data_IF_846660385476
#
_entry.id   IF_846660385476
#
_cell.length_a   1.000
_cell.length_b   1.000
_cell.length_c   1.000
_cell.angle_alpha   90.00
_cell.angle_beta   90.00
_cell.angle_gamma   90.00
#
_symmetry.space_group_name_H-M   'P 1'
#
loop_
_entity.id
_entity.type
_entity.pdbx_description
1 polymer ?
2 non-polymer ?
3 non-polymer ?
4 non-polymer ?
5 non-polymer ?
6 non-polymer ?
7 water ?
#
# COMPACT_ATOMS: atom_id res chain seq x y z
N UNK A 13 2.74 5.53 -26.25
CA UNK A 13 3.87 6.20 -25.61
C UNK A 13 3.59 6.44 -24.13
N UNK A 14 2.57 7.25 -23.84
CA UNK A 14 2.24 7.52 -22.44
C UNK A 14 1.59 6.29 -21.82
N UNK A 15 1.67 6.23 -20.51
CA UNK A 15 1.07 5.14 -19.75
C UNK A 15 -0.43 5.01 -20.06
N UNK A 16 -0.91 3.79 -20.21
CA UNK A 16 -2.35 3.49 -20.34
C UNK A 16 -2.83 2.93 -19.01
N UNK A 17 -3.69 3.64 -18.28
CA UNK A 17 -4.16 3.15 -16.99
C UNK A 17 -4.84 1.79 -17.11
N UNK A 18 -4.50 0.83 -16.27
CA UNK A 18 -5.24 -0.44 -16.25
C UNK A 18 -6.70 -0.19 -15.90
N UNK A 19 -7.58 -1.18 -16.16
CA UNK A 19 -8.95 -1.08 -15.63
C UNK A 19 -9.01 -1.00 -14.12
N UNK A 20 -10.07 -0.37 -13.64
CA UNK A 20 -10.29 -0.21 -12.21
C UNK A 20 -10.65 -1.52 -11.51
N UNK A 21 -10.08 -1.74 -10.33
CA UNK A 21 -10.49 -2.86 -9.49
C UNK A 21 -11.86 -2.57 -8.84
N UNK A 22 -12.50 -3.59 -8.25
CA UNK A 22 -13.80 -3.37 -7.61
C UNK A 22 -13.70 -2.46 -6.39
N UNK A 23 -14.71 -1.65 -6.20
CA UNK A 23 -14.89 -0.88 -4.99
C UNK A 23 -16.21 -1.27 -4.37
N UNK A 24 -16.17 -1.58 -3.08
CA UNK A 24 -17.36 -1.96 -2.34
C UNK A 24 -17.74 -0.86 -1.34
N UNK A 25 -19.02 -0.61 -1.17
CA UNK A 25 -19.53 0.36 -0.22
C UNK A 25 -20.49 -0.37 0.72
N UNK A 26 -19.97 -1.13 1.68
CA UNK A 26 -20.87 -1.93 2.53
C UNK A 26 -21.85 -1.09 3.34
N UNK A 27 -23.06 -1.63 3.52
CA UNK A 27 -23.97 -1.04 4.48
C UNK A 27 -23.44 -1.25 5.90
N UNK A 28 -24.09 -0.60 6.86
CA UNK A 28 -23.70 -0.83 8.25
C UNK A 28 -23.82 -2.29 8.63
N UNK A 29 -24.87 -2.97 8.15
CA UNK A 29 -25.03 -4.39 8.44
C UNK A 29 -23.88 -5.21 7.85
N UNK A 30 -23.54 -4.97 6.58
CA UNK A 30 -22.44 -5.69 5.97
C UNK A 30 -21.10 -5.36 6.61
N UNK A 31 -20.97 -4.16 7.18
CA UNK A 31 -19.74 -3.69 7.77
C UNK A 31 -19.51 -4.25 9.17
N UNK A 32 -20.42 -5.09 9.66
CA UNK A 32 -20.32 -5.60 11.02
C UNK A 32 -19.05 -6.41 11.24
N UNK A 33 -18.74 -7.33 10.32
CA UNK A 33 -17.60 -8.23 10.50
C UNK A 33 -16.74 -8.24 9.25
N UNK A 34 -15.46 -7.86 9.34
CA UNK A 34 -14.62 -7.82 8.15
C UNK A 34 -14.42 -9.17 7.46
N UNK A 35 -14.12 -10.21 8.23
CA UNK A 35 -13.84 -11.52 7.61
C UNK A 35 -15.08 -12.05 6.89
N UNK A 36 -16.25 -11.84 7.46
CA UNK A 36 -17.48 -12.27 6.80
C UNK A 36 -17.69 -11.51 5.50
N UNK A 37 -17.47 -10.18 5.53
CA UNK A 37 -17.64 -9.40 4.32
C UNK A 37 -16.63 -9.79 3.26
N UNK A 38 -15.37 -9.95 3.66
CA UNK A 38 -14.34 -10.34 2.70
C UNK A 38 -14.63 -11.71 2.08
N UNK A 39 -15.12 -12.64 2.89
CA UNK A 39 -15.50 -13.94 2.38
C UNK A 39 -16.61 -13.86 1.36
N UNK A 40 -17.56 -12.93 1.54
CA UNK A 40 -18.68 -12.80 0.61
C UNK A 40 -18.28 -12.13 -0.70
N UNK A 41 -17.34 -11.18 -0.65
CA UNK A 41 -16.94 -10.51 -1.90
C UNK A 41 -15.89 -11.31 -2.67
N UNK A 42 -15.33 -12.34 -2.03
CA UNK A 42 -14.23 -13.11 -2.61
C UNK A 42 -14.49 -13.58 -4.04
N UNK A 43 -15.67 -14.08 -4.41
CA UNK A 43 -15.81 -14.58 -5.78
C UNK A 43 -15.48 -13.53 -6.82
N UNK A 44 -15.74 -12.24 -6.56
CA UNK A 44 -15.30 -11.19 -7.48
C UNK A 44 -13.89 -10.73 -7.18
N UNK A 45 -13.61 -10.37 -5.93
CA UNK A 45 -12.34 -9.73 -5.64
C UNK A 45 -11.15 -10.65 -5.89
N UNK A 46 -11.31 -11.95 -5.72
CA UNK A 46 -10.16 -12.81 -6.01
C UNK A 46 -9.82 -12.83 -7.49
N UNK A 47 -10.77 -12.50 -8.37
CA UNK A 47 -10.47 -12.42 -9.79
C UNK A 47 -9.82 -11.12 -10.21
N UNK A 48 -9.67 -10.17 -9.29
CA UNK A 48 -8.96 -8.93 -9.58
C UNK A 48 -7.72 -8.78 -8.73
N UNK A 49 -7.56 -9.62 -7.71
CA UNK A 49 -6.38 -9.59 -6.81
C UNK A 49 -6.47 -8.59 -5.69
N UNK A 50 -6.89 -7.38 -6.03
CA UNK A 50 -7.10 -6.31 -5.05
C UNK A 50 -8.52 -5.78 -5.15
N UNK A 51 -8.98 -5.22 -4.04
CA UNK A 51 -10.25 -4.50 -4.06
C UNK A 51 -10.18 -3.36 -3.06
N UNK A 52 -11.06 -2.40 -3.21
CA UNK A 52 -11.16 -1.27 -2.31
C UNK A 52 -12.46 -1.33 -1.56
N UNK A 53 -12.44 -0.96 -0.28
CA UNK A 53 -13.61 -1.00 0.57
C UNK A 53 -13.78 0.37 1.22
N UNK A 54 -14.93 1.01 0.96
CA UNK A 54 -15.24 2.31 1.53
C UNK A 54 -16.15 2.12 2.73
N UNK A 55 -15.74 2.48 3.93
CA UNK A 55 -16.61 2.33 5.10
C UNK A 55 -17.81 3.26 5.00
N UNK A 56 -18.82 3.06 5.83
CA UNK A 56 -19.95 3.99 5.88
C UNK A 56 -19.45 5.39 6.19
N UNK A 57 -20.20 6.38 5.68
CA UNK A 57 -19.77 7.77 5.73
C UNK A 57 -19.43 8.21 7.15
N UNK A 58 -20.17 7.72 8.14
CA UNK A 58 -19.99 8.15 9.51
C UNK A 58 -18.92 7.35 10.27
N UNK A 59 -18.31 6.34 9.65
CA UNK A 59 -17.21 5.63 10.30
C UNK A 59 -15.91 6.41 10.07
N UNK A 60 -15.48 7.16 11.09
CA UNK A 60 -14.31 8.04 10.99
C UNK A 60 -13.43 7.90 12.23
N UNK A 61 -12.49 6.96 12.23
CA UNK A 61 -11.65 6.79 13.40
C UNK A 61 -10.74 7.99 13.61
N UNK A 62 -10.41 8.31 14.85
CA UNK A 62 -9.41 9.35 15.11
C UNK A 62 -8.03 8.84 14.74
N UNK A 63 -7.10 9.77 14.56
CA UNK A 63 -5.71 9.41 14.29
C UNK A 63 -4.97 9.37 15.62
N UNK A 64 -4.37 8.23 15.94
CA UNK A 64 -3.97 7.97 17.32
C UNK A 64 -2.46 7.80 17.52
N UNK A 65 -1.63 8.10 16.53
CA UNK A 65 -0.18 7.99 16.76
C UNK A 65 0.29 9.13 17.65
N UNK A 66 1.39 8.87 18.35
CA UNK A 66 2.04 9.91 19.15
C UNK A 66 2.76 10.90 18.25
N UNK A 67 2.08 11.98 17.85
CA UNK A 67 2.60 12.87 16.82
C UNK A 67 3.78 13.70 17.32
N UNK A 68 3.78 14.03 18.61
CA UNK A 68 4.85 14.84 19.18
C UNK A 68 6.21 14.13 19.07
N UNK A 69 6.21 12.82 19.30
CA UNK A 69 7.45 12.04 19.30
C UNK A 69 7.79 11.44 17.94
N UNK A 70 6.87 11.46 16.97
CA UNK A 70 7.02 10.67 15.76
C UNK A 70 8.21 11.18 14.95
N UNK A 71 9.25 10.36 14.82
CA UNK A 71 10.47 10.74 14.14
C UNK A 71 11.00 9.52 13.39
N UNK A 72 11.57 9.73 12.21
CA UNK A 72 12.02 8.60 11.41
C UNK A 72 13.01 9.08 10.36
N UNK A 73 13.82 8.13 9.83
CA UNK A 73 14.74 8.41 8.72
C UNK A 73 14.24 7.55 7.56
N UNK A 74 13.61 8.15 6.57
CA UNK A 74 13.04 7.37 5.47
C UNK A 74 14.12 6.82 4.56
N UNK A 75 13.73 5.84 3.75
CA UNK A 75 14.67 5.26 2.81
C UNK A 75 14.68 6.09 1.55
N UNK A 76 15.81 6.15 0.92
CA UNK A 76 15.92 6.86 -0.36
C UNK A 76 15.51 5.93 -1.49
N UNK A 77 14.74 6.44 -2.45
CA UNK A 77 14.29 5.66 -3.61
C UNK A 77 14.69 6.39 -4.89
N UNK A 78 15.56 5.75 -5.67
CA UNK A 78 15.97 6.24 -6.99
C UNK A 78 15.03 5.58 -8.00
N UNK A 79 14.16 6.38 -8.63
CA UNK A 79 13.08 5.78 -9.43
C UNK A 79 13.63 4.92 -10.55
N UNK A 80 14.72 5.37 -11.18
CA UNK A 80 15.23 4.70 -12.37
C UNK A 80 16.41 3.78 -12.09
N UNK A 81 16.58 3.31 -10.83
CA UNK A 81 17.78 2.56 -10.47
C UNK A 81 18.00 1.31 -11.34
N UNK A 82 16.92 0.61 -11.74
CA UNK A 82 17.15 -0.58 -12.56
C UNK A 82 17.55 -0.22 -13.98
N UNK A 83 16.86 0.76 -14.58
CA UNK A 83 17.20 1.23 -15.90
C UNK A 83 18.63 1.77 -15.94
N UNK A 84 19.07 2.42 -14.85
CA UNK A 84 20.43 2.93 -14.82
C UNK A 84 21.51 1.84 -14.83
N UNK A 85 21.16 0.56 -14.68
CA UNK A 85 22.14 -0.51 -14.78
C UNK A 85 22.67 -0.62 -16.21
N UNK A 101 16.88 14.52 6.15
CA UNK A 101 17.36 13.16 6.42
C UNK A 101 16.59 12.49 7.55
N UNK A 102 16.67 12.99 8.78
CA UNK A 102 15.71 12.58 9.79
C UNK A 102 14.60 13.61 9.85
N UNK A 103 13.36 13.12 9.92
CA UNK A 103 12.20 13.98 9.86
C UNK A 103 11.25 13.71 11.03
N UNK A 104 10.44 14.73 11.36
CA UNK A 104 9.20 14.52 12.09
C UNK A 104 8.07 14.39 11.06
N UNK A 105 6.88 14.00 11.53
CA UNK A 105 5.76 13.95 10.59
C UNK A 105 5.58 15.29 9.92
N UNK A 106 5.72 16.36 10.69
CA UNK A 106 5.54 17.70 10.15
C UNK A 106 6.64 18.04 9.15
N UNK A 107 7.92 17.82 9.50
CA UNK A 107 8.95 18.24 8.58
C UNK A 107 9.01 17.35 7.34
N UNK A 108 8.58 16.09 7.46
CA UNK A 108 8.45 15.27 6.24
C UNK A 108 7.35 15.80 5.34
N UNK A 109 6.22 16.20 5.93
CA UNK A 109 5.14 16.79 5.15
C UNK A 109 5.56 18.05 4.43
N UNK A 110 6.29 18.93 5.11
CA UNK A 110 6.76 20.15 4.46
C UNK A 110 7.67 19.81 3.29
N UNK A 111 8.60 18.88 3.50
CA UNK A 111 9.45 18.46 2.39
C UNK A 111 8.63 17.88 1.26
N UNK A 112 7.66 17.02 1.58
CA UNK A 112 6.91 16.29 0.56
C UNK A 112 6.07 17.26 -0.27
N UNK A 113 5.42 18.20 0.39
CA UNK A 113 4.56 19.13 -0.35
C UNK A 113 5.41 20.07 -1.20
N UNK A 114 6.52 20.56 -0.65
CA UNK A 114 7.43 21.38 -1.43
C UNK A 114 7.96 20.63 -2.63
N UNK A 115 8.31 19.35 -2.47
CA UNK A 115 8.82 18.60 -3.60
C UNK A 115 7.78 18.57 -4.71
N UNK A 116 6.55 18.21 -4.35
CA UNK A 116 5.55 18.00 -5.37
C UNK A 116 5.12 19.30 -6.04
N UNK A 117 4.90 20.37 -5.24
CA UNK A 117 4.46 21.60 -5.85
C UNK A 117 5.55 22.18 -6.73
N UNK A 118 6.82 22.03 -6.35
CA UNK A 118 7.91 22.46 -7.22
C UNK A 118 7.97 21.61 -8.49
N UNK A 119 7.83 20.30 -8.35
CA UNK A 119 7.97 19.41 -9.51
C UNK A 119 6.93 19.72 -10.58
N UNK A 120 5.67 19.91 -10.18
CA UNK A 120 4.59 20.13 -11.11
C UNK A 120 4.25 21.60 -11.29
N UNK A 121 4.88 22.51 -10.54
CA UNK A 121 4.59 23.96 -10.66
C UNK A 121 3.11 24.29 -10.44
N UNK A 122 2.51 23.65 -9.45
CA UNK A 122 1.13 23.96 -9.12
C UNK A 122 0.85 23.47 -7.70
N UNK A 123 -0.25 23.93 -7.10
CA UNK A 123 -0.55 23.44 -5.74
C UNK A 123 -0.75 21.94 -5.69
N UNK A 124 -0.32 21.30 -4.60
CA UNK A 124 -0.28 19.83 -4.56
C UNK A 124 -1.64 19.20 -4.82
N UNK A 125 -2.71 19.78 -4.28
CA UNK A 125 -4.03 19.19 -4.48
C UNK A 125 -4.54 19.37 -5.90
N UNK A 126 -3.93 20.24 -6.70
CA UNK A 126 -4.39 20.49 -8.04
C UNK A 126 -3.77 19.56 -9.08
N UNK A 127 -2.77 18.78 -8.72
CA UNK A 127 -2.11 17.92 -9.69
C UNK A 127 -2.99 16.72 -9.99
N UNK A 128 -3.40 16.50 -11.25
CA UNK A 128 -4.25 15.35 -11.57
C UNK A 128 -3.60 14.01 -11.22
N UNK A 129 -4.38 13.10 -10.60
CA UNK A 129 -3.84 11.78 -10.26
C UNK A 129 -3.32 11.06 -11.50
N UNK A 130 -3.93 11.29 -12.65
CA UNK A 130 -3.47 10.62 -13.87
C UNK A 130 -2.13 11.17 -14.33
N UNK A 131 -1.86 12.44 -14.03
CA UNK A 131 -0.59 13.03 -14.43
C UNK A 131 0.54 12.52 -13.54
N UNK A 132 0.30 12.40 -12.24
CA UNK A 132 1.35 11.84 -11.37
C UNK A 132 1.63 10.41 -11.82
N UNK A 133 0.58 9.66 -12.15
CA UNK A 133 0.76 8.27 -12.57
C UNK A 133 1.57 8.19 -13.86
N UNK A 134 1.22 8.99 -14.86
CA UNK A 134 1.97 8.94 -16.10
C UNK A 134 3.42 9.34 -15.89
N UNK A 135 3.65 10.37 -15.07
CA UNK A 135 5.00 10.85 -14.83
C UNK A 135 5.83 9.83 -14.05
N UNK A 136 5.21 9.18 -13.04
CA UNK A 136 5.91 8.15 -12.31
C UNK A 136 6.46 7.10 -13.23
N UNK A 137 5.64 6.55 -14.14
CA UNK A 137 6.12 5.47 -14.98
C UNK A 137 7.12 5.98 -16.00
N UNK A 138 6.99 7.22 -16.46
CA UNK A 138 8.01 7.79 -17.33
C UNK A 138 9.33 7.83 -16.61
N UNK A 139 9.33 8.30 -15.34
CA UNK A 139 10.58 8.50 -14.61
C UNK A 139 11.26 7.17 -14.29
N UNK A 140 10.48 6.13 -14.01
CA UNK A 140 11.03 4.81 -13.71
C UNK A 140 11.88 4.30 -14.86
N UNK A 141 11.49 4.62 -16.09
CA UNK A 141 12.21 4.15 -17.27
C UNK A 141 13.15 5.18 -17.87
N UNK A 142 13.24 6.38 -17.30
CA UNK A 142 14.02 7.44 -17.92
C UNK A 142 15.48 7.32 -17.51
N UNK A 143 16.37 7.38 -18.50
CA UNK A 143 17.79 7.54 -18.20
C UNK A 143 18.23 8.99 -18.29
N UNK A 144 17.37 9.88 -18.81
CA UNK A 144 17.75 11.27 -18.97
C UNK A 144 17.52 12.10 -17.71
N UNK A 145 16.67 11.64 -16.81
CA UNK A 145 16.27 12.41 -15.63
C UNK A 145 16.30 11.45 -14.45
N UNK A 146 17.04 11.80 -13.39
CA UNK A 146 17.21 10.94 -12.23
C UNK A 146 16.47 11.59 -11.07
N UNK A 147 15.24 11.14 -10.81
CA UNK A 147 14.42 11.64 -9.72
C UNK A 147 14.61 10.73 -8.53
N UNK A 148 14.81 11.33 -7.36
CA UNK A 148 15.08 10.58 -6.13
C UNK A 148 14.10 11.11 -5.09
N UNK A 149 13.40 10.22 -4.40
CA UNK A 149 12.41 10.56 -3.38
C UNK A 149 12.75 9.78 -2.12
N UNK A 150 11.94 9.97 -1.07
CA UNK A 150 12.14 9.31 0.21
C UNK A 150 10.83 8.72 0.70
N UNK A 151 10.91 7.57 1.35
CA UNK A 151 9.70 6.89 1.82
C UNK A 151 9.86 6.46 3.26
N UNK A 152 8.93 6.87 4.14
CA UNK A 152 8.95 6.41 5.54
C UNK A 152 8.28 5.06 5.61
N UNK A 153 9.00 4.01 5.23
CA UNK A 153 8.38 2.71 4.98
C UNK A 153 8.74 1.74 6.08
N UNK A 154 7.88 0.78 6.32
CA UNK A 154 8.13 -0.27 7.32
C UNK A 154 8.52 0.30 8.70
N UNK A 155 7.76 1.28 9.17
CA UNK A 155 7.88 1.80 10.54
C UNK A 155 6.92 0.97 11.42
N UNK A 156 7.38 0.36 12.51
CA UNK A 156 6.43 -0.49 13.24
C UNK A 156 5.40 0.34 14.02
N UNK A 157 4.15 -0.17 14.13
CA UNK A 157 3.17 0.46 15.01
C UNK A 157 3.61 0.41 16.47
N UNK A 158 4.56 -0.45 16.81
CA UNK A 158 5.06 -0.46 18.18
C UNK A 158 5.88 0.77 18.54
N UNK A 159 6.40 1.50 17.55
CA UNK A 159 7.35 2.58 17.83
C UNK A 159 6.65 3.80 18.43
N UNK A 160 5.63 4.31 17.76
CA UNK A 160 4.88 5.46 18.20
C UNK A 160 3.39 5.16 18.32
N UNK A 161 3.00 3.89 18.29
CA UNK A 161 1.59 3.56 18.28
C UNK A 161 1.02 3.37 16.90
N UNK A 162 -0.08 2.64 16.86
CA UNK A 162 -0.89 2.52 15.67
C UNK A 162 -1.59 3.85 15.38
N UNK A 163 -1.94 4.07 14.11
CA UNK A 163 -2.81 5.17 13.80
C UNK A 163 -4.23 4.98 14.32
N UNK A 164 -4.65 3.70 14.58
CA UNK A 164 -5.93 3.44 15.22
C UNK A 164 -5.81 3.52 16.73
N UNK A 165 -6.87 3.94 17.44
CA UNK A 165 -6.85 3.85 18.91
C UNK A 165 -6.81 2.39 19.35
N UNK A 166 -6.06 2.13 20.43
CA UNK A 166 -5.89 0.79 20.98
C UNK A 166 -6.04 0.87 22.48
N UNK A 167 -6.74 -0.10 23.06
CA UNK A 167 -6.84 -0.15 24.51
C UNK A 167 -5.54 -0.68 25.11
N UNK A 168 -4.44 0.04 24.87
CA UNK A 168 -3.14 -0.32 25.41
C UNK A 168 -2.92 0.19 26.83
N UNK A 169 -3.66 1.21 27.24
CA UNK A 169 -3.29 1.93 28.44
C UNK A 169 -2.13 2.86 28.26
N UNK A 170 -1.66 3.04 27.02
CA UNK A 170 -0.53 3.91 26.71
C UNK A 170 -0.95 5.27 26.18
N UNK A 171 -2.22 5.42 25.79
CA UNK A 171 -2.71 6.70 25.27
C UNK A 171 -4.20 6.80 25.58
N UNK A 172 -4.65 8.02 25.84
CA UNK A 172 -6.04 8.24 26.22
C UNK A 172 -6.99 7.93 25.05
N UNK A 173 -8.10 7.27 25.38
CA UNK A 173 -9.18 6.99 24.45
C UNK A 173 -10.43 7.69 24.96
N UNK A 174 -10.97 8.59 24.15
CA UNK A 174 -12.20 9.26 24.49
C UNK A 174 -13.37 8.30 24.31
N UNK A 175 -14.48 8.52 25.03
CA UNK A 175 -15.65 7.64 24.89
C UNK A 175 -16.09 7.44 23.45
N UNK A 176 -16.12 8.51 22.65
CA UNK A 176 -16.60 8.41 21.28
C UNK A 176 -15.61 7.68 20.38
N UNK A 177 -14.38 7.45 20.85
CA UNK A 177 -13.38 6.70 20.12
C UNK A 177 -13.30 5.22 20.49
N UNK A 178 -13.95 4.81 21.57
CA UNK A 178 -13.85 3.43 22.02
C UNK A 178 -14.35 2.47 20.96
N UNK A 179 -15.39 2.86 20.23
CA UNK A 179 -15.90 1.95 19.22
C UNK A 179 -14.83 1.63 18.18
N UNK A 180 -13.95 2.59 17.89
CA UNK A 180 -12.90 2.32 16.92
C UNK A 180 -11.78 1.46 17.51
N UNK A 181 -11.52 1.63 18.81
CA UNK A 181 -10.55 0.75 19.47
C UNK A 181 -11.01 -0.71 19.44
N UNK A 182 -12.33 -0.93 19.43
CA UNK A 182 -12.91 -2.27 19.50
C UNK A 182 -13.38 -2.80 18.15
N UNK A 183 -13.38 -1.97 17.11
CA UNK A 183 -13.86 -2.38 15.79
C UNK A 183 -13.04 -3.52 15.20
N UNK A 184 -13.74 -4.46 14.55
CA UNK A 184 -13.05 -5.47 13.77
C UNK A 184 -12.29 -4.93 12.57
N UNK A 185 -12.55 -3.68 12.16
CA UNK A 185 -11.81 -3.07 11.05
C UNK A 185 -10.59 -2.28 11.52
N UNK A 186 -10.42 -2.10 12.81
CA UNK A 186 -9.15 -1.62 13.37
C UNK A 186 -8.10 -2.68 13.06
N UNK A 187 -7.03 -2.31 12.37
CA UNK A 187 -6.03 -3.30 11.92
C UNK A 187 -5.39 -4.04 13.08
N UNK A 188 -5.40 -3.48 14.30
CA UNK A 188 -4.85 -4.20 15.44
C UNK A 188 -5.73 -5.35 15.90
N UNK A 189 -6.97 -5.42 15.40
CA UNK A 189 -7.94 -6.42 15.81
C UNK A 189 -8.21 -7.43 14.71
N UNK A 190 -7.45 -7.40 13.64
CA UNK A 190 -7.55 -8.44 12.62
C UNK A 190 -6.85 -9.73 13.08
N UNK A 191 -7.39 -10.91 12.77
CA UNK A 191 -6.74 -12.17 13.16
C UNK A 191 -5.44 -12.34 12.38
N UNK A 192 -4.41 -12.78 13.09
CA UNK A 192 -3.07 -12.88 12.52
C UNK A 192 -2.41 -14.23 12.77
N UNK A 193 -3.04 -15.13 13.51
CA UNK A 193 -2.41 -16.39 13.90
C UNK A 193 -2.87 -17.48 12.93
N UNK A 194 -1.94 -17.99 12.13
CA UNK A 194 -2.26 -19.07 11.20
C UNK A 194 -2.25 -20.41 11.92
N UNK A 195 -3.21 -21.27 11.58
CA UNK A 195 -3.30 -22.59 12.18
C UNK A 195 -2.15 -23.48 11.70
N UNK A 196 -1.47 -24.12 12.64
CA UNK A 196 -0.42 -25.08 12.29
C UNK A 196 -0.20 -26.04 13.45
N UNK A 197 0.44 -27.17 13.13
CA UNK A 197 0.84 -28.09 14.19
C UNK A 197 1.93 -27.49 15.06
N UNK A 198 2.87 -26.76 14.45
CA UNK A 198 3.93 -26.10 15.22
C UNK A 198 3.36 -25.11 16.23
N UNK A 199 2.22 -24.50 15.94
CA UNK A 199 1.58 -23.60 16.91
C UNK A 199 1.14 -24.35 18.15
N UNK A 200 0.71 -25.60 18.02
CA UNK A 200 0.36 -26.42 19.18
C UNK A 200 1.56 -27.08 19.84
N UNK A 201 2.75 -26.99 19.25
CA UNK A 201 3.97 -27.56 19.83
C UNK A 201 4.86 -26.48 20.44
N UNK A 202 4.97 -25.33 19.77
CA UNK A 202 5.74 -24.21 20.28
C UNK A 202 5.10 -23.69 21.57
N UNK A 209 2.81 -9.77 12.97
CA UNK A 209 2.34 -9.71 14.34
C UNK A 209 1.56 -8.42 14.62
N UNK A 210 2.11 -7.28 14.20
CA UNK A 210 1.46 -5.99 14.44
C UNK A 210 1.51 -5.17 13.15
N UNK A 211 0.64 -4.18 13.01
CA UNK A 211 0.63 -3.39 11.77
C UNK A 211 1.89 -2.56 11.60
N UNK A 212 2.19 -2.25 10.34
CA UNK A 212 3.29 -1.39 9.95
C UNK A 212 2.72 -0.13 9.32
N UNK A 213 3.49 0.95 9.41
CA UNK A 213 3.09 2.26 8.97
C UNK A 213 3.94 2.71 7.79
N UNK A 214 3.32 3.51 6.93
CA UNK A 214 3.98 4.01 5.73
C UNK A 214 3.67 5.50 5.61
N UNK A 215 4.71 6.35 5.68
CA UNK A 215 4.57 7.79 5.49
C UNK A 215 5.04 8.11 4.07
N UNK A 216 4.13 8.48 3.21
CA UNK A 216 4.45 8.61 1.79
C UNK A 216 4.64 10.05 1.36
N UNK A 217 5.37 10.21 0.25
CA UNK A 217 5.39 11.46 -0.52
C UNK A 217 5.19 11.12 -2.00
N UNK A 218 5.00 12.13 -2.83
CA UNK A 218 4.83 11.91 -4.25
C UNK A 218 5.97 11.07 -4.81
N UNK A 219 5.59 10.02 -5.52
CA UNK A 219 6.47 9.10 -6.25
C UNK A 219 7.11 8.05 -5.36
N UNK A 220 6.98 8.12 -4.02
CA UNK A 220 7.46 7.02 -3.20
C UNK A 220 6.63 5.78 -3.56
N UNK A 221 7.22 4.58 -3.48
CA UNK A 221 6.59 3.46 -4.15
C UNK A 221 6.98 2.14 -3.53
N UNK A 222 6.24 1.11 -3.93
CA UNK A 222 6.52 -0.28 -3.56
C UNK A 222 6.39 -1.15 -4.78
N UNK A 223 7.36 -2.03 -4.98
CA UNK A 223 7.41 -2.83 -6.21
C UNK A 223 6.62 -4.11 -6.07
N UNK A 224 6.54 -4.87 -7.17
CA UNK A 224 5.67 -6.04 -7.22
C UNK A 224 6.09 -7.09 -6.20
N UNK A 225 5.11 -7.56 -5.42
CA UNK A 225 5.42 -8.63 -4.48
C UNK A 225 4.10 -9.31 -4.08
N UNK A 226 4.26 -10.46 -3.43
CA UNK A 226 3.21 -11.13 -2.72
C UNK A 226 3.63 -11.22 -1.26
N UNK A 227 2.69 -11.58 -0.39
CA UNK A 227 3.01 -11.64 1.04
C UNK A 227 3.61 -12.96 1.45
N UNK A 228 4.33 -12.94 2.57
CA UNK A 228 4.82 -14.17 3.14
C UNK A 228 3.66 -15.12 3.36
N UNK A 229 3.88 -16.39 3.07
CA UNK A 229 2.89 -17.45 3.25
C UNK A 229 1.66 -17.23 2.39
N UNK A 230 1.78 -16.42 1.35
CA UNK A 230 0.64 -16.09 0.48
C UNK A 230 -0.52 -15.49 1.26
N UNK A 231 -0.20 -14.72 2.29
CA UNK A 231 -1.26 -14.21 3.15
C UNK A 231 -2.09 -13.14 2.44
N UNK A 232 -3.34 -12.96 2.91
CA UNK A 232 -4.08 -11.73 2.68
C UNK A 232 -3.36 -10.54 3.32
N UNK A 233 -3.63 -9.35 2.81
CA UNK A 233 -3.30 -8.15 3.55
C UNK A 233 -4.45 -7.16 3.53
N UNK A 234 -4.48 -6.30 4.53
CA UNK A 234 -5.41 -5.17 4.58
C UNK A 234 -4.64 -3.90 4.86
N UNK A 235 -5.07 -2.82 4.23
CA UNK A 235 -4.33 -1.58 4.19
C UNK A 235 -5.32 -0.45 4.36
N UNK A 236 -5.01 0.50 5.25
CA UNK A 236 -5.91 1.61 5.49
C UNK A 236 -5.17 2.94 5.35
N UNK A 237 -5.72 3.86 4.59
CA UNK A 237 -5.08 5.15 4.40
C UNK A 237 -5.68 6.11 5.43
N UNK A 238 -4.92 6.41 6.48
CA UNK A 238 -5.47 7.25 7.55
C UNK A 238 -5.80 8.66 7.06
N UNK A 239 -4.90 9.26 6.28
CA UNK A 239 -5.04 10.64 5.84
C UNK A 239 -4.05 10.90 4.72
N UNK A 240 -4.29 12.02 4.03
CA UNK A 240 -3.37 12.51 3.01
C UNK A 240 -3.84 12.20 1.61
N UNK A 241 -2.95 12.45 0.66
CA UNK A 241 -3.24 12.27 -0.76
C UNK A 241 -3.28 10.77 -1.10
N UNK A 242 -3.89 10.41 -2.23
CA UNK A 242 -4.15 8.98 -2.47
C UNK A 242 -2.91 8.13 -2.64
N UNK A 243 -3.11 6.83 -2.45
CA UNK A 243 -2.11 5.81 -2.74
C UNK A 243 -2.62 5.05 -3.95
N UNK A 244 -1.84 5.03 -5.03
CA UNK A 244 -2.26 4.38 -6.28
C UNK A 244 -1.73 2.95 -6.27
N UNK A 245 -2.62 1.98 -6.55
CA UNK A 245 -2.34 0.56 -6.50
C UNK A 245 -2.50 -0.09 -7.85
N UNK A 246 -1.72 -1.16 -8.03
CA UNK A 246 -1.92 -2.12 -9.11
C UNK A 246 -1.93 -3.53 -8.52
N UNK A 247 -2.83 -4.37 -9.05
CA UNK A 247 -2.97 -5.72 -8.53
C UNK A 247 -3.17 -6.68 -9.70
N UNK A 248 -2.73 -7.91 -9.46
CA UNK A 248 -2.86 -9.03 -10.39
C UNK A 248 -3.54 -10.18 -9.66
N UNK A 249 -4.59 -10.77 -10.19
CA UNK A 249 -5.21 -11.89 -9.50
C UNK A 249 -4.28 -13.08 -9.41
N UNK A 250 -4.52 -13.89 -8.37
CA UNK A 250 -3.68 -15.05 -8.12
C UNK A 250 -3.68 -16.05 -9.25
N UNK A 251 -4.76 -16.15 -10.04
CA UNK A 251 -4.72 -17.11 -11.12
C UNK A 251 -3.69 -16.72 -12.18
N UNK A 252 -3.19 -15.49 -12.16
CA UNK A 252 -2.16 -15.07 -13.11
C UNK A 252 -0.80 -14.92 -12.46
N UNK A 253 -0.62 -15.43 -11.23
CA UNK A 253 0.66 -15.27 -10.57
C UNK A 253 1.80 -15.84 -11.42
N UNK A 254 1.62 -17.04 -11.99
CA UNK A 254 2.70 -17.63 -12.75
C UNK A 254 2.94 -16.86 -14.04
N UNK A 255 1.89 -16.30 -14.64
CA UNK A 255 2.08 -15.47 -15.83
C UNK A 255 2.98 -14.28 -15.50
N UNK A 256 2.72 -13.61 -14.36
CA UNK A 256 3.54 -12.46 -13.99
C UNK A 256 4.97 -12.92 -13.75
N UNK A 257 5.13 -14.04 -13.05
CA UNK A 257 6.48 -14.53 -12.79
C UNK A 257 7.21 -14.85 -14.09
N UNK A 258 6.48 -15.34 -15.10
CA UNK A 258 7.12 -15.63 -16.39
C UNK A 258 7.55 -14.35 -17.10
N UNK A 259 6.75 -13.29 -17.04
CA UNK A 259 7.14 -12.03 -17.67
C UNK A 259 8.37 -11.45 -16.97
N UNK A 260 8.39 -11.49 -15.65
CA UNK A 260 9.62 -11.18 -14.92
C UNK A 260 10.80 -12.01 -15.42
N UNK A 261 10.62 -13.34 -15.52
CA UNK A 261 11.71 -14.17 -16.02
C UNK A 261 12.25 -13.68 -17.36
N UNK A 262 11.35 -13.28 -18.26
CA UNK A 262 11.79 -12.84 -19.58
C UNK A 262 12.47 -11.47 -19.52
N UNK A 263 11.93 -10.53 -18.75
CA UNK A 263 12.25 -9.11 -18.94
C UNK A 263 13.00 -8.47 -17.79
N UNK A 264 12.95 -9.05 -16.61
CA UNK A 264 13.65 -8.44 -15.49
C UNK A 264 15.15 -8.60 -15.69
N UNK A 265 15.96 -7.70 -15.11
CA UNK A 265 17.41 -7.76 -15.31
C UNK A 265 17.98 -9.15 -15.08
N UNK A 266 18.76 -9.62 -16.05
CA UNK A 266 19.30 -10.96 -16.01
C UNK A 266 20.28 -11.12 -14.86
N UNK A 267 20.93 -10.02 -14.48
CA UNK A 267 21.85 -10.07 -13.34
C UNK A 267 21.13 -10.55 -12.08
N UNK A 268 19.85 -10.27 -11.96
CA UNK A 268 19.04 -10.65 -10.82
C UNK A 268 18.18 -11.88 -11.11
N UNK A 269 18.35 -12.51 -12.27
CA UNK A 269 17.41 -13.55 -12.72
C UNK A 269 17.42 -14.75 -11.77
N UNK A 270 18.59 -15.21 -11.38
CA UNK A 270 18.73 -16.35 -10.48
C UNK A 270 18.41 -16.04 -9.02
N UNK A 271 17.96 -14.81 -8.69
CA UNK A 271 17.74 -14.55 -7.27
C UNK A 271 16.46 -15.21 -6.77
N UNK A 272 16.46 -15.69 -5.52
CA UNK A 272 15.20 -16.17 -4.93
C UNK A 272 14.18 -15.06 -4.90
N UNK A 273 12.90 -15.46 -4.90
CA UNK A 273 11.81 -14.50 -5.00
C UNK A 273 11.83 -13.46 -3.88
N UNK A 274 12.17 -13.86 -2.65
CA UNK A 274 12.18 -12.91 -1.53
C UNK A 274 13.20 -11.79 -1.73
N UNK A 275 14.31 -12.07 -2.43
CA UNK A 275 15.27 -11.01 -2.76
C UNK A 275 14.87 -10.27 -4.04
N UNK A 276 14.41 -11.02 -5.05
CA UNK A 276 14.04 -10.38 -6.31
C UNK A 276 12.93 -9.36 -6.09
N UNK A 277 12.03 -9.61 -5.15
CA UNK A 277 10.91 -8.74 -4.85
C UNK A 277 11.29 -7.48 -4.08
N UNK A 278 12.56 -7.34 -3.71
CA UNK A 278 13.04 -6.05 -3.21
C UNK A 278 13.16 -5.01 -4.33
N UNK A 279 13.34 -5.46 -5.59
CA UNK A 279 13.56 -4.66 -6.82
C UNK A 279 12.76 -5.18 -8.03
N UNK A 280 11.60 -5.78 -7.83
CA UNK A 280 10.80 -6.24 -8.98
C UNK A 280 9.99 -5.06 -9.54
N UNK A 281 10.69 -4.06 -10.11
CA UNK A 281 9.99 -2.90 -10.71
C UNK A 281 9.51 -3.27 -12.10
N UNK A 282 8.22 -3.05 -12.40
CA UNK A 282 7.79 -3.29 -13.78
C UNK A 282 6.53 -2.49 -14.10
N UNK A 283 6.60 -1.77 -15.22
CA UNK A 283 5.48 -0.98 -15.70
C UNK A 283 4.28 -1.90 -15.92
N UNK A 284 3.11 -1.59 -15.37
CA UNK A 284 1.91 -2.41 -15.61
C UNK A 284 1.60 -2.66 -17.05
N UNK A 285 1.93 -1.73 -17.94
CA UNK A 285 1.58 -1.94 -19.33
C UNK A 285 2.42 -3.03 -19.96
N UNK A 286 3.64 -3.25 -19.48
CA UNK A 286 4.45 -4.35 -19.97
C UNK A 286 3.78 -5.68 -19.64
N UNK A 287 3.32 -5.82 -18.40
CA UNK A 287 2.58 -7.02 -18.00
C UNK A 287 1.33 -7.18 -18.86
N UNK A 288 0.59 -6.10 -19.07
CA UNK A 288 -0.64 -6.18 -19.85
C UNK A 288 -0.35 -6.57 -21.28
N UNK A 289 0.72 -6.04 -21.86
CA UNK A 289 1.05 -6.39 -23.23
C UNK A 289 1.35 -7.88 -23.36
N UNK A 290 1.82 -8.50 -22.29
CA UNK A 290 2.12 -9.93 -22.26
C UNK A 290 0.95 -10.76 -21.76
N UNK A 291 -0.25 -10.19 -21.69
CA UNK A 291 -1.45 -10.94 -21.36
C UNK A 291 -1.73 -11.10 -19.88
N UNK A 292 -1.00 -10.42 -19.00
CA UNK A 292 -1.29 -10.49 -17.57
C UNK A 292 -2.41 -9.51 -17.24
N UNK A 293 -3.48 -9.96 -16.57
CA UNK A 293 -4.53 -9.04 -16.13
C UNK A 293 -4.00 -8.18 -14.98
N UNK A 294 -4.14 -6.86 -15.12
CA UNK A 294 -3.77 -5.91 -14.08
C UNK A 294 -4.95 -4.98 -13.82
N UNK A 295 -5.21 -4.68 -12.56
CA UNK A 295 -6.25 -3.74 -12.14
C UNK A 295 -5.60 -2.64 -11.32
N UNK A 296 -6.20 -1.44 -11.32
CA UNK A 296 -5.66 -0.31 -10.58
C UNK A 296 -6.71 0.24 -9.63
N UNK A 297 -6.26 1.05 -8.66
CA UNK A 297 -7.19 1.94 -7.97
C UNK A 297 -6.42 3.09 -7.35
N UNK A 298 -7.11 4.19 -7.06
CA UNK A 298 -6.60 5.25 -6.19
C UNK A 298 -7.28 5.08 -4.84
N UNK A 299 -6.53 4.67 -3.84
CA UNK A 299 -7.07 4.56 -2.48
C UNK A 299 -6.99 5.93 -1.82
N UNK A 300 -8.14 6.49 -1.47
CA UNK A 300 -8.19 7.81 -0.85
C UNK A 300 -8.30 7.68 0.67
N UNK A 301 -8.10 8.82 1.34
CA UNK A 301 -8.12 8.83 2.80
C UNK A 301 -9.41 8.21 3.31
N UNK A 302 -9.30 7.33 4.31
CA UNK A 302 -10.45 6.69 4.89
C UNK A 302 -10.89 5.40 4.22
N UNK A 303 -10.17 4.95 3.19
CA UNK A 303 -10.54 3.77 2.45
C UNK A 303 -9.56 2.62 2.69
N UNK A 304 -10.08 1.41 2.64
CA UNK A 304 -9.30 0.18 2.77
C UNK A 304 -8.98 -0.41 1.41
N UNK A 305 -7.83 -1.02 1.30
CA UNK A 305 -7.49 -1.94 0.21
C UNK A 305 -7.19 -3.32 0.79
N UNK A 306 -7.82 -4.35 0.23
CA UNK A 306 -7.54 -5.74 0.60
C UNK A 306 -6.84 -6.40 -0.58
N UNK A 307 -5.75 -7.13 -0.27
CA UNK A 307 -5.07 -7.96 -1.26
C UNK A 307 -5.33 -9.42 -0.93
N UNK A 308 -5.67 -10.20 -1.93
CA UNK A 308 -6.04 -11.59 -1.75
C UNK A 308 -4.81 -12.48 -1.79
N UNK A 309 -4.92 -13.74 -1.37
CA UNK A 309 -3.75 -14.62 -1.29
C UNK A 309 -3.06 -14.76 -2.63
N UNK A 310 -1.75 -14.54 -2.64
CA UNK A 310 -0.94 -14.69 -3.86
C UNK A 310 -1.35 -13.72 -4.95
N UNK A 311 -1.91 -12.57 -4.59
CA UNK A 311 -2.18 -11.51 -5.56
C UNK A 311 -1.01 -10.54 -5.58
N UNK A 312 -0.25 -10.54 -6.67
CA UNK A 312 0.85 -9.58 -6.77
C UNK A 312 0.31 -8.17 -6.76
N UNK A 313 1.05 -7.27 -6.11
CA UNK A 313 0.63 -5.87 -6.07
C UNK A 313 1.84 -4.97 -5.98
N UNK A 314 1.60 -3.74 -6.39
CA UNK A 314 2.61 -2.70 -6.36
C UNK A 314 1.89 -1.36 -6.39
N UNK A 315 2.63 -0.26 -6.16
CA UNK A 315 1.90 1.01 -6.13
C UNK A 315 2.84 2.16 -5.85
N UNK A 316 2.25 3.35 -5.78
CA UNK A 316 3.04 4.55 -5.46
C UNK A 316 2.10 5.55 -4.82
N UNK A 317 2.69 6.49 -4.08
CA UNK A 317 1.90 7.54 -3.41
C UNK A 317 1.81 8.80 -4.26
N UNK A 318 0.60 9.40 -4.28
CA UNK A 318 0.37 10.63 -5.01
C UNK A 318 0.96 11.86 -4.34
N UNK A 319 1.15 11.79 -3.03
CA UNK A 319 1.62 12.91 -2.25
C UNK A 319 1.72 12.49 -0.80
N UNK A 320 1.88 13.49 0.07
CA UNK A 320 2.04 13.27 1.51
C UNK A 320 0.86 12.49 2.10
N UNK A 321 1.10 11.34 2.70
CA UNK A 321 0.02 10.52 3.20
C UNK A 321 0.54 9.60 4.30
N UNK A 322 -0.40 8.85 4.89
CA UNK A 322 -0.07 8.03 6.04
C UNK A 322 -0.94 6.80 6.00
N UNK A 323 -0.32 5.62 5.89
CA UNK A 323 -1.04 4.37 5.75
C UNK A 323 -0.62 3.38 6.80
N UNK A 324 -1.48 2.39 7.06
CA UNK A 324 -1.21 1.31 8.00
C UNK A 324 -1.61 0.02 7.35
N UNK A 325 -0.83 -1.04 7.54
CA UNK A 325 -1.06 -2.30 6.84
C UNK A 325 -0.73 -3.48 7.73
N UNK A 326 -1.46 -4.58 7.56
CA UNK A 326 -1.15 -5.81 8.28
C UNK A 326 -1.57 -7.00 7.42
N UNK A 327 -0.82 -8.10 7.54
CA UNK A 327 -1.25 -9.38 6.98
C UNK A 327 -2.23 -10.03 7.95
N UNK A 328 -3.24 -10.70 7.41
CA UNK A 328 -4.25 -11.30 8.26
C UNK A 328 -4.57 -12.68 7.70
N UNK A 329 -5.18 -13.51 8.56
CA UNK A 329 -5.51 -14.88 8.21
C UNK A 329 -7.03 -15.06 8.27
N UNK A 330 -7.52 -16.05 7.53
CA UNK A 330 -8.95 -16.36 7.53
C UNK A 330 -9.22 -17.78 8.03
#
# INVERSE_FOLDING_TARGET
HNMAGVGPGGYAAEFVPPPECPVFEPSWEEFTDPLSFIGRIRPLAEKTGICKIRPPKDWQPPFACEVKSFRFTPRVQRLNELEAMTRVRPREAFGFEQAVREYTLQSFGEMADNFKSDYFNMPVHMVPTELVEKEFWRLVSSIEEDVIVEYGADISSKDFGSGFPVKDGRRKILPEEEEYALSGWNLNNMPVLEQSVLAHINVDISGMKVPWLYVGMCFSSFCWHIEDHWSYSINYLHWGEPKTWYGVPSHAAEQLEEVMRELAPELFESQPDLLHQLVTIMNPNVLMEHGVPVYRTNQCAGEFVVTFPRAYHSGFNQGYNFAEAVNFCT
#
